data_IF_277150809929
#
_entry.id   IF_277150809929
#
_cell.length_a   1.000
_cell.length_b   1.000
_cell.length_c   1.000
_cell.angle_alpha   90.00
_cell.angle_beta   90.00
_cell.angle_gamma   90.00
#
_symmetry.space_group_name_H-M   'P 1'
#
loop_
_entity.id
_entity.type
_entity.pdbx_description
1 polymer ?
#
# COMPACT_ATOMS: atom_id res chain seq x y z
N UNK A 1 16.84 28.59 -5.22
CA UNK A 1 15.55 28.86 -4.32
C UNK A 1 15.34 28.06 -2.87
N UNK A 2 15.44 29.22 -2.18
CA UNK A 2 15.40 29.12 -1.19
C UNK A 2 14.05 28.34 -0.29
N UNK A 3 13.90 27.37 0.06
CA UNK A 3 13.38 26.65 0.71
C UNK A 3 12.72 27.02 2.33
N UNK A 4 11.72 27.74 2.41
CA UNK A 4 11.14 28.49 3.10
C UNK A 4 11.41 28.00 4.31
N UNK A 5 11.69 28.44 5.44
CA UNK A 5 11.55 27.75 7.36
C UNK A 5 10.77 27.03 7.74
N UNK A 6 9.27 27.43 7.34
CA UNK A 6 8.71 27.36 8.06
C UNK A 6 8.21 25.76 7.32
N UNK A 7 8.53 25.56 5.83
CA UNK A 7 7.93 24.19 5.13
C UNK A 7 9.25 23.01 6.21
N UNK A 8 10.32 23.81 6.47
CA UNK A 8 10.99 22.57 6.84
C UNK A 8 11.13 22.00 8.28
N UNK A 9 10.12 23.04 9.30
CA UNK A 9 9.50 22.40 10.51
C UNK A 9 8.81 21.88 10.34
N UNK A 10 7.59 21.48 9.27
CA UNK A 10 6.74 21.20 9.15
C UNK A 10 7.23 19.44 8.61
N UNK A 11 8.39 19.71 7.56
CA UNK A 11 8.35 18.33 7.44
C UNK A 11 8.99 17.39 8.51
N UNK A 12 10.14 18.49 9.70
CA UNK A 12 10.45 17.06 10.80
C UNK A 12 9.45 16.93 11.38
N UNK A 13 8.09 17.73 11.71
CA UNK A 13 7.08 17.34 12.74
C UNK A 13 6.82 15.70 12.07
N UNK A 14 6.53 15.75 10.61
CA UNK A 14 5.83 14.58 9.74
C UNK A 14 7.09 13.11 9.95
N UNK A 15 8.01 13.72 9.69
CA UNK A 15 9.41 12.46 10.05
C UNK A 15 9.08 12.07 11.84
N UNK A 16 8.53 13.10 12.61
CA UNK A 16 9.02 12.36 13.93
C UNK A 16 7.45 11.93 13.84
N UNK A 17 6.50 11.99 13.32
CA UNK A 17 5.05 11.32 13.45
C UNK A 17 5.89 10.07 12.84
N UNK A 18 6.34 9.81 12.04
CA UNK A 18 6.44 8.71 11.53
C UNK A 18 7.47 7.65 12.50
N UNK A 19 8.72 8.49 13.16
CA UNK A 19 9.33 8.07 14.20
C UNK A 19 8.45 7.26 15.36
N UNK A 20 7.38 8.11 15.65
CA UNK A 20 6.20 7.52 16.38
C UNK A 20 5.34 6.35 16.04
N UNK A 21 5.12 6.23 15.09
CA UNK A 21 4.64 4.98 14.26
C UNK A 21 5.63 3.81 14.34
N UNK A 22 6.80 3.82 13.77
CA UNK A 22 7.73 2.78 13.81
C UNK A 22 8.15 2.40 15.54
N UNK A 23 8.01 3.55 16.64
CA UNK A 23 8.18 3.04 17.37
C UNK A 23 6.65 2.08 18.30
N UNK A 24 5.65 2.44 17.45
CA UNK A 24 4.07 1.75 17.32
C UNK A 24 3.62 3.06 18.78
N UNK A 25 3.79 3.89 19.01
CA UNK A 25 3.41 4.79 19.77
C UNK A 25 2.11 5.88 18.86
N UNK A 26 1.23 4.96 18.43
CA UNK A 26 -0.07 5.70 17.25
C UNK A 26 -0.73 7.11 17.89
N UNK A 27 -0.99 7.22 19.14
CA UNK A 27 -1.43 8.42 20.15
C UNK A 27 -0.75 9.38 19.48
N UNK A 28 0.91 9.31 19.97
CA UNK A 28 1.55 10.68 19.93
C UNK A 28 1.43 10.76 18.25
N UNK A 29 1.70 9.72 17.45
CA UNK A 29 1.76 9.79 15.71
C UNK A 29 0.12 10.53 15.77
N UNK A 30 -0.88 10.23 15.77
CA UNK A 30 -2.06 10.99 15.34
C UNK A 30 -2.31 12.58 15.95
N UNK A 31 -1.88 12.94 17.28
CA UNK A 31 -1.54 13.99 17.88
C UNK A 31 -0.57 14.70 16.78
N UNK A 32 0.76 14.59 16.45
CA UNK A 32 1.40 15.32 15.64
C UNK A 32 0.51 15.72 14.28
N UNK A 33 0.01 14.33 13.79
CA UNK A 33 -0.49 14.65 12.39
C UNK A 33 -1.89 15.34 12.46
N UNK A 34 -2.62 15.25 13.20
CA UNK A 34 -3.75 16.04 13.54
C UNK A 34 -3.35 17.43 13.48
N UNK A 35 -2.34 17.96 14.08
CA UNK A 35 -1.78 19.89 13.63
C UNK A 35 -1.66 20.08 12.47
N UNK A 36 -1.65 19.20 11.16
CA UNK A 36 -1.75 19.35 9.77
C UNK A 36 -2.73 19.57 9.01
N UNK A 37 -4.05 19.56 9.50
CA UNK A 37 -5.50 19.21 9.28
C UNK A 37 -5.70 21.07 8.68
N UNK A 38 -5.03 21.88 9.28
CA UNK A 38 -5.01 23.17 8.73
C UNK A 38 -3.75 24.07 7.73
N UNK A 39 -2.79 23.10 7.27
CA UNK A 39 -1.48 23.55 6.54
C UNK A 39 -1.60 23.31 5.44
N UNK A 40 -0.67 23.73 4.77
CA UNK A 40 -0.60 23.42 3.28
C UNK A 40 -1.16 21.73 2.79
N UNK A 41 -2.02 22.45 1.48
CA UNK A 41 -2.54 20.72 1.06
C UNK A 41 -1.59 19.74 0.43
N UNK A 42 -0.05 20.06 0.71
CA UNK A 42 0.62 19.18 0.24
C UNK A 42 1.02 18.25 1.37
N UNK A 43 1.19 19.04 2.69
CA UNK A 43 1.33 18.73 4.12
C UNK A 43 -0.15 17.80 4.87
N UNK A 44 -1.18 18.46 4.28
CA UNK A 44 -1.99 17.66 4.45
C UNK A 44 -2.40 16.03 4.11
N UNK A 45 -2.02 16.21 2.72
CA UNK A 45 -2.04 15.18 2.02
C UNK A 45 -1.22 13.82 2.57
N UNK A 46 -0.11 14.06 3.05
CA UNK A 46 1.16 13.29 3.24
C UNK A 46 0.58 12.69 4.83
N UNK A 47 -0.05 14.00 5.98
CA UNK A 47 -0.45 13.99 6.87
C UNK A 47 -2.02 12.28 7.33
N UNK A 48 -2.78 13.20 5.66
CA UNK A 48 -3.62 12.17 6.13
C UNK A 48 -3.57 11.12 5.84
N UNK A 49 -2.70 10.63 4.71
CA UNK A 49 -2.05 9.37 3.86
C UNK A 49 -1.68 8.64 5.40
N UNK A 50 -0.37 8.77 6.59
CA UNK A 50 -0.03 8.35 7.21
C UNK A 50 -1.46 8.10 8.68
N UNK A 51 -2.56 9.12 8.99
CA UNK A 51 -3.28 9.10 10.26
C UNK A 51 -4.28 7.84 9.20
N UNK A 52 -4.63 7.84 7.60
CA UNK A 52 -5.34 6.21 7.17
C UNK A 52 -4.75 5.43 7.58
N UNK A 53 -3.26 4.83 7.66
CA UNK A 53 -2.82 4.10 7.55
C UNK A 53 -2.64 3.26 9.30
N UNK A 54 -2.71 4.53 10.13
CA UNK A 54 -2.71 4.09 11.57
C UNK A 54 -4.10 3.91 11.86
N UNK A 55 -4.96 4.37 11.44
CA UNK A 55 -6.27 4.06 11.67
C UNK A 55 -6.85 2.37 11.52
N UNK A 56 -6.37 2.28 10.30
CA UNK A 56 -6.34 1.11 9.81
C UNK A 56 -5.54 -0.14 10.43
N UNK A 57 -4.46 0.11 10.99
CA UNK A 57 -4.23 -0.57 11.87
C UNK A 57 -4.44 -0.94 13.11
N UNK A 58 -5.53 0.16 13.60
CA UNK A 58 -5.98 -0.18 14.33
C UNK A 58 -7.31 -1.02 14.93
N UNK A 59 -7.80 -0.84 13.24
CA UNK A 59 -8.74 -1.15 12.87
C UNK A 59 -10.38 -0.14 12.77
N UNK A 60 -9.89 0.51 13.17
CA UNK A 60 -10.89 1.72 12.59
C UNK A 60 -10.99 1.97 11.11
N UNK A 61 -11.61 1.06 10.72
CA UNK A 61 -11.76 1.31 9.18
C UNK A 61 -12.56 2.44 8.63
N UNK A 62 -13.92 3.06 9.21
CA UNK A 62 -14.30 4.44 8.95
C UNK A 62 -13.58 5.46 9.13
N UNK A 63 -12.66 5.93 9.95
CA UNK A 63 -11.12 6.72 10.01
C UNK A 63 -10.38 6.74 9.20
N UNK A 64 -10.00 5.23 8.45
CA UNK A 64 -8.79 4.95 7.97
C UNK A 64 -9.54 5.48 6.16
N UNK A 65 -10.56 5.38 6.32
CA UNK A 65 -11.20 5.89 4.60
C UNK A 65 -11.22 7.34 4.28
N UNK A 66 -12.16 7.72 5.66
CA UNK A 66 -11.90 9.11 6.08
C UNK A 66 -10.62 9.96 5.49
N UNK A 67 -9.73 9.54 5.96
CA UNK A 67 -8.62 9.88 5.62
C UNK A 67 -7.74 9.65 4.45
N UNK A 68 -7.95 8.63 3.95
CA UNK A 68 -7.62 7.78 2.80
C UNK A 68 -7.96 8.99 1.82
N UNK A 69 -9.38 9.37 1.83
CA UNK A 69 -10.05 9.68 0.41
C UNK A 69 -9.57 11.67 0.72
N UNK A 70 -9.37 11.65 1.69
CA UNK A 70 -8.80 12.99 1.78
C UNK A 70 -7.06 13.50 1.31
N UNK A 71 -6.72 12.49 2.31
CA UNK A 71 -5.22 12.37 1.04
C UNK A 71 -5.33 12.04 -0.59
N UNK A 72 -6.44 11.42 -0.93
CA UNK A 72 -6.58 11.47 -2.59
C UNK A 72 -7.10 12.69 -3.11
N UNK A 73 -8.32 13.10 -2.69
CA UNK A 73 -8.43 15.10 -2.43
C UNK A 73 -7.52 15.99 -2.86
N UNK A 74 -6.64 15.77 -1.78
CA UNK A 74 -5.45 16.88 -1.90
C UNK A 74 -3.93 16.55 -2.62
N UNK A 75 -4.09 15.14 -2.68
CA UNK A 75 -2.73 14.54 -4.18
C UNK A 75 -3.71 13.70 -4.95
N UNK A 76 -4.07 13.60 -5.96
CA UNK A 76 -4.38 12.64 -6.61
C UNK A 76 -3.40 12.00 -7.25
N UNK A 77 -2.49 11.99 -7.23
CA UNK A 77 -0.90 11.17 -7.65
C UNK A 77 -0.36 10.19 -6.65
N UNK A 78 -1.41 10.81 -5.35
CA UNK A 78 -0.71 9.98 -3.87
C UNK A 78 -0.78 8.42 -4.20
N UNK A 79 -0.42 7.08 -4.72
CA UNK A 79 -0.58 5.95 -4.89
C UNK A 79 -1.03 4.96 -3.29
N UNK A 80 0.03 5.86 -2.27
CA UNK A 80 -0.20 5.49 -1.12
C UNK A 80 -1.32 5.67 -0.34
N UNK A 81 -2.10 6.68 -1.05
CA UNK A 81 -3.38 7.40 -0.42
C UNK A 81 -4.73 6.42 -1.04
N UNK A 82 -4.32 5.38 -2.07
CA UNK A 82 -5.13 4.77 -2.78
C UNK A 82 -5.17 3.45 -2.55
N UNK A 83 -3.59 2.66 -1.95
CA UNK A 83 -3.52 1.72 -1.37
C UNK A 83 -3.68 1.85 0.04
N UNK A 84 -4.04 3.34 0.75
CA UNK A 84 -4.67 2.71 2.05
C UNK A 84 -6.22 2.68 1.93
N UNK A 85 -6.94 3.24 0.98
CA UNK A 85 -8.03 3.15 0.66
C UNK A 85 -8.34 1.51 0.32
N UNK A 86 -8.08 1.19 -0.96
CA UNK A 86 -8.53 -0.17 -1.46
C UNK A 86 -7.82 -1.27 -0.09
N UNK A 87 -6.81 -0.90 1.22
CA UNK A 87 -7.23 -1.65 1.87
C UNK A 87 -8.01 -1.70 3.06
N UNK A 88 -8.98 -0.88 3.24
CA UNK A 88 -10.02 -0.77 3.80
C UNK A 88 -11.13 -1.05 3.09
N UNK A 89 -11.13 -1.32 1.76
CA UNK A 89 -12.38 -2.04 0.82
C UNK A 89 -11.91 -3.28 0.92
N UNK A 90 -10.25 -4.01 0.91
CA UNK A 90 -10.56 -5.34 0.87
C UNK A 90 -10.76 -5.54 2.49
N UNK A 91 -10.68 -5.10 3.57
CA UNK A 91 -11.14 -5.62 4.32
C UNK A 91 -12.58 -5.68 4.97
N UNK A 92 -13.39 -4.88 4.09
CA UNK A 92 -14.78 -4.81 4.46
C UNK A 92 -15.33 -5.86 3.22
N UNK A 93 -14.54 -6.77 3.03
CA UNK A 93 -15.03 -7.66 1.55
C UNK A 93 -15.06 -7.03 -0.03
N UNK A 94 -15.11 -5.67 0.14
CA UNK A 94 -15.52 -4.99 -1.15
C UNK A 94 -14.37 -5.06 -2.50
N UNK A 95 -14.15 -6.40 -2.92
CA UNK A 95 -12.97 -6.96 -3.61
C UNK A 95 -13.43 -6.00 -4.51
N UNK A 96 -14.24 -6.08 -5.79
CA UNK A 96 -14.20 -5.11 -6.45
C UNK A 96 -13.79 -4.07 -6.83
N UNK A 97 -14.07 -3.26 -5.52
CA UNK A 97 -13.62 -1.81 -5.67
C UNK A 97 -12.47 -1.66 -5.00
N UNK A 98 -11.90 -2.97 -4.40
CA UNK A 98 -10.26 -2.78 -3.92
C UNK A 98 -9.71 -2.94 -5.37
N UNK A 99 -9.85 -3.90 -6.07
CA UNK A 99 -9.60 -4.27 -7.24
C UNK A 99 -9.05 -3.18 -8.35
N UNK A 100 -9.93 -1.88 -8.35
CA UNK A 100 -10.29 -0.83 -9.14
C UNK A 100 -9.39 0.42 -8.80
N UNK A 101 -9.27 -0.04 -6.69
CA UNK A 101 -8.47 1.52 -6.58
C UNK A 101 -7.22 1.45 -6.55
N UNK A 102 -6.56 -0.41 -6.05
CA UNK A 102 -5.28 -0.74 -6.39
C UNK A 102 -4.60 -0.74 -7.88
N UNK A 103 -5.63 -0.77 -8.63
CA UNK A 103 -5.20 -0.82 -10.18
C UNK A 103 -4.96 0.58 -10.27
N UNK A 104 -5.90 1.46 -9.72
CA UNK A 104 -5.56 2.99 -10.19
C UNK A 104 -3.56 3.46 -9.18
N UNK A 105 -4.06 2.82 -8.17
CA UNK A 105 -2.52 3.09 -7.53
C UNK A 105 -1.52 2.79 -7.90
N UNK A 106 -1.61 1.04 -8.85
CA UNK A 106 -0.77 0.80 -9.59
C UNK A 106 -0.07 1.69 -10.94
N UNK A 107 -1.45 2.43 -11.52
CA UNK A 107 -1.51 3.27 -12.91
C UNK A 107 -0.21 4.53 -12.31
N UNK A 108 -1.14 4.91 -10.89
CA UNK A 108 -0.02 6.31 -10.91
C UNK A 108 1.49 5.66 -10.59
N UNK A 109 1.65 5.01 -9.47
CA UNK A 109 2.99 4.65 -9.54
C UNK A 109 3.16 2.57 -10.04
N UNK A 110 3.57 2.89 -11.26
CA UNK A 110 3.95 1.25 -11.69
C UNK A 110 4.97 -0.02 -10.96
N UNK A 111 5.58 1.00 -10.03
CA UNK A 111 6.72 0.54 -8.80
C UNK A 111 6.43 0.23 -7.46
N UNK A 112 5.14 0.92 -7.37
CA UNK A 112 4.61 1.04 -5.80
C UNK A 112 3.80 -1.24 -5.81
N UNK A 113 5.17 -1.11 -5.36
CA UNK A 113 5.04 -3.30 -4.69
C UNK A 113 4.00 -3.49 -4.13
N UNK A 114 3.18 -2.39 -3.16
CA UNK A 114 2.10 -2.85 -1.90
C UNK A 114 1.01 -2.97 -2.90
N UNK A 115 0.89 -1.92 -4.49
CA UNK A 115 -0.69 -1.91 -4.87
C UNK A 115 -0.59 -3.06 -5.45
N UNK A 116 0.57 -3.66 -6.45
CA UNK A 116 0.74 -4.87 -7.00
C UNK A 116 0.21 -6.30 -6.54
N UNK A 117 0.78 -5.80 -4.87
CA UNK A 117 0.37 -7.42 -4.32
C UNK A 117 -0.40 -7.54 -3.42
N UNK A 118 -1.51 -6.14 -3.09
CA UNK A 118 -2.71 -5.95 -2.45
C UNK A 118 -3.80 -6.88 -3.48
N UNK A 119 -3.53 -6.17 -5.11
CA UNK A 119 -4.31 -6.49 -6.30
C UNK A 119 -4.06 -7.24 -6.54
N UNK A 120 -3.16 -7.79 -6.01
CA UNK A 120 -3.14 -9.56 -6.21
C UNK A 120 -4.01 -10.57 -5.14
N UNK A 121 -4.01 -10.02 -3.81
CA UNK A 121 -4.42 -10.64 -2.70
C UNK A 121 -6.16 -10.36 -3.10
N UNK A 122 -6.58 -9.34 -3.97
CA UNK A 122 -8.10 -8.80 -4.08
C UNK A 122 -8.90 -9.62 -5.28
N UNK A 123 -7.81 -9.45 -6.15
CA UNK A 123 -8.28 -10.63 -7.41
C UNK A 123 -8.39 -12.38 -6.64
N UNK A 124 -7.64 -12.93 -5.53
CA UNK A 124 -7.58 -13.98 -4.97
C UNK A 124 -9.08 -14.14 -3.92
N UNK A 125 -9.32 -12.83 -3.83
CA UNK A 125 -10.32 -12.78 -2.88
C UNK A 125 -11.65 -12.83 -3.77
N UNK A 126 -11.41 -12.70 -4.82
CA UNK A 126 -12.84 -12.87 -5.84
C UNK A 126 -12.64 -13.98 -6.83
N UNK A 127 -11.69 -14.99 -6.11
CA UNK A 127 -11.41 -16.57 -7.15
C UNK A 127 -10.87 -16.17 -8.37
N UNK A 128 -10.10 -15.03 -8.81
CA UNK A 128 -10.06 -14.86 -9.99
C UNK A 128 -8.55 -15.25 -10.02
N UNK A 129 -8.33 -16.23 -10.26
CA UNK A 129 -6.61 -17.06 -9.89
C UNK A 129 -5.70 -16.89 -10.39
N UNK A 130 -5.90 -16.18 -12.33
CA UNK A 130 -5.44 -16.22 -13.37
C UNK A 130 -5.05 -14.41 -13.77
N UNK A 131 -5.86 -13.96 -12.62
CA UNK A 131 -5.28 -11.97 -12.28
C UNK A 131 -4.35 -12.41 -11.19
N UNK A 132 -4.87 -12.84 -10.23
CA UNK A 132 -4.09 -12.93 -8.85
C UNK A 132 -2.66 -13.22 -9.17
N UNK A 133 -2.45 -14.83 -10.08
CA UNK A 133 -1.09 -15.05 -10.67
C UNK A 133 -0.32 -14.10 -11.00
N UNK A 134 -0.38 -13.45 -12.67
CA UNK A 134 -0.13 -12.62 -13.27
C UNK A 134 0.51 -11.43 -12.21
N UNK A 135 -0.45 -10.90 -11.05
CA UNK A 135 0.44 -9.41 -10.26
C UNK A 135 1.35 -10.19 -9.45
N UNK A 136 1.09 -11.63 -8.94
CA UNK A 136 2.44 -12.25 -8.51
C UNK A 136 3.72 -12.55 -9.19
N UNK A 137 3.43 -13.29 -10.78
CA UNK A 137 4.32 -13.24 -11.22
C UNK A 137 5.60 -11.81 -11.40
N UNK A 138 4.56 -10.45 -12.04
CA UNK A 138 5.02 -9.55 -11.68
C UNK A 138 6.24 -9.01 -10.55
N UNK A 139 5.48 -9.38 -9.27
CA UNK A 139 6.09 -8.89 -8.24
C UNK A 139 7.62 -9.67 -8.38
N UNK A 140 7.18 -11.33 -9.02
CA UNK A 140 8.59 -12.10 -9.06
C UNK A 140 9.67 -11.77 -9.57
N UNK A 141 9.63 -10.82 -10.80
CA UNK A 141 10.14 -10.01 -11.36
C UNK A 141 11.15 -9.28 -10.68
N UNK A 142 10.26 -8.23 -10.00
CA UNK A 142 10.80 -7.22 -9.17
C UNK A 142 11.41 -7.35 -7.71
N UNK A 143 11.20 -8.93 -7.25
CA UNK A 143 11.37 -9.01 -5.91
C UNK A 143 11.84 -10.86 -5.90
N UNK A 144 12.76 -11.42 -6.73
CA UNK A 144 13.04 -12.62 -6.81
C UNK A 144 13.04 -13.53 -6.00
N UNK A 145 13.27 -13.12 -4.80
CA UNK A 145 13.40 -14.20 -2.73
C UNK A 145 12.32 -13.38 -2.31
N UNK A 146 11.37 -13.06 -2.53
CA UNK A 146 10.60 -12.60 -1.56
C UNK A 146 10.13 -13.68 -1.49
N UNK A 147 9.68 -13.85 -0.03
CA UNK A 147 8.89 -15.33 0.29
C UNK A 147 7.42 -15.07 0.16
N UNK A 148 6.93 -14.14 0.58
CA UNK A 148 5.51 -13.76 0.77
C UNK A 148 5.06 -13.44 -1.05
N UNK A 149 5.61 -13.69 -1.77
CA UNK A 149 5.33 -13.80 -3.47
C UNK A 149 5.49 -15.33 -3.71
N UNK A 150 6.84 -15.75 -3.16
CA UNK A 150 6.93 -17.09 -4.22
C UNK A 150 5.80 -17.83 -3.12
N UNK A 151 5.39 -17.77 -1.74
CA UNK A 151 4.61 -18.29 -1.25
C UNK A 151 2.76 -18.37 -1.76
N UNK A 152 2.20 -17.02 -2.31
CA UNK A 152 1.57 -16.90 -2.96
C UNK A 152 1.51 -17.51 -4.24
N UNK A 153 2.45 -17.30 -5.25
CA UNK A 153 2.62 -18.21 -6.09
C UNK A 153 2.09 -19.38 -6.01
N UNK A 154 2.94 -20.28 -5.34
CA UNK A 154 2.66 -21.59 -4.96
C UNK A 154 1.06 -22.14 -4.77
N UNK A 155 1.08 -21.16 -3.51
CA UNK A 155 -0.82 -21.72 -2.78
C UNK A 155 -1.28 -21.27 -4.54
N UNK A 156 -1.52 -20.58 -5.46
CA UNK A 156 -2.36 -20.35 -6.27
C UNK A 156 -2.12 -21.66 -7.03
N UNK A 157 -0.66 -21.71 -7.75
CA UNK A 157 -0.71 -23.41 -8.61
C UNK A 157 -1.42 -24.58 -7.57
N UNK A 158 -1.60 -24.76 -6.33
CA UNK A 158 -2.28 -25.58 -5.74
C UNK A 158 -3.58 -25.74 -6.08
N UNK A 159 -4.00 -24.07 -5.90
CA UNK A 159 -5.98 -24.16 -5.96
C UNK A 159 -5.89 -24.41 -7.67
N UNK A 160 -5.35 -24.12 -8.17
CA UNK A 160 -5.67 -24.11 -9.86
C UNK A 160 -5.44 -25.71 -10.12
N UNK A 161 -4.63 -26.34 -9.37
CA UNK A 161 -4.56 -27.64 -9.45
C UNK A 161 -3.49 -28.04 -10.90
N UNK A 162 -2.34 -26.97 -10.86
CA UNK A 162 -1.60 -27.13 -11.86
C UNK A 162 -0.08 -27.01 -11.20
N UNK A 163 0.67 -28.14 -11.05
CA UNK A 163 1.66 -27.99 -10.67
C UNK A 163 2.92 -27.45 -10.70
N UNK A 164 3.23 -26.62 -9.44
CA UNK A 164 4.42 -25.77 -9.24
C UNK A 164 5.51 -26.14 -10.45
N UNK A 165 5.91 -25.27 -11.29
CA UNK A 165 6.88 -24.76 -11.78
C UNK A 165 8.13 -24.46 -10.82
N UNK A 166 9.54 -24.87 -11.32
CA UNK A 166 10.10 -24.50 -10.15
C UNK A 166 10.61 -22.96 -10.16
N UNK A 167 10.25 -22.55 -8.98
CA UNK A 167 9.57 -20.93 -8.32
C UNK A 167 11.37 -20.54 -8.49
N UNK A 168 12.52 -20.97 -8.84
CA UNK A 168 14.00 -20.66 -8.95
C UNK A 168 14.01 -20.98 -10.67
N UNK A 169 14.34 -20.30 -11.22
CA UNK A 169 14.85 -20.08 -12.52
C UNK A 169 16.38 -21.29 -12.22
N UNK A 170 16.28 -22.27 -13.39
CA UNK A 170 17.70 -22.86 -13.09
C UNK A 170 18.70 -22.09 -13.09
N UNK A 171 19.71 -22.14 -11.81
CA UNK A 171 21.24 -21.30 -12.14
C UNK A 171 21.64 -21.97 -13.55
N UNK A 172 21.49 -20.81 -14.25
CA UNK A 172 22.91 -21.39 -15.46
C UNK A 172 23.89 -21.30 -14.89
N UNK A 173 24.58 -22.80 -14.79
CA UNK A 173 25.30 -23.38 -14.45
C UNK A 173 26.65 -23.22 -15.09
N UNK A 174 27.40 -21.80 -15.11
CA UNK A 174 28.59 -21.51 -15.30
C UNK A 174 29.62 -22.56 -15.25
N UNK A 175 29.41 -23.27 -16.78
CA UNK A 175 31.05 -24.32 -16.96
C UNK A 175 31.70 -23.51 -17.63
#
# INVERSE_FOLDING_TARGET
MAIQPHHQASEMEIHKAVTFMHKKDFNAAVEVLKGFEKKDKGLMARAATNLSFIYFLEGDNNSAKKYAEMAHKYDRYNAKALVNLGNVQYANGEFEKAVETFQEAAEKDSDCVEAIFNLGLAYKGMENLDEAKRCFEKLQTIMPMNAEVIYNIANLHDQMGTPATDPFPARACCH
#
